data_IF_320635813382
#
_entry.id   IF_320635813382
#
_cell.length_a   1.000
_cell.length_b   1.000
_cell.length_c   1.000
_cell.angle_alpha   90.00
_cell.angle_beta   90.00
_cell.angle_gamma   90.00
#
_symmetry.space_group_name_H-M   'P 1'
#
loop_
_entity.id
_entity.type
_entity.pdbx_description
1 polymer ?
#
# COMPACT_ATOMS: atom_id res chain seq x y z
N UNK A 1 3.51 6.04 -8.24
CA UNK A 1 3.74 6.76 -7.74
C UNK A 1 5.58 6.89 -8.44
N UNK A 2 5.95 7.29 -9.36
CA UNK A 2 7.54 7.14 -9.76
C UNK A 2 8.17 8.33 -9.65
N UNK A 3 9.34 7.99 -8.70
CA UNK A 3 10.24 9.24 -9.00
C UNK A 3 11.16 9.52 -10.59
N UNK A 4 11.76 10.37 -11.16
CA UNK A 4 12.30 10.45 -12.50
C UNK A 4 13.62 10.06 -12.07
N UNK A 5 14.16 9.16 -11.70
CA UNK A 5 15.82 8.70 -11.23
C UNK A 5 15.56 7.19 -12.11
N UNK A 6 16.29 6.72 -12.63
CA UNK A 6 16.39 5.23 -12.99
C UNK A 6 17.15 4.78 -11.80
N UNK A 7 16.51 3.43 -11.02
CA UNK A 7 16.90 2.77 -9.84
C UNK A 7 17.80 1.45 -10.91
N UNK A 8 18.88 1.37 -10.98
CA UNK A 8 19.69 -0.07 -11.51
C UNK A 8 19.21 -1.29 -10.86
N UNK A 9 18.57 -1.92 -9.98
CA UNK A 9 18.11 -2.75 -9.50
C UNK A 9 16.08 -3.03 -9.49
N UNK A 10 15.84 -1.88 -10.05
CA UNK A 10 14.21 -2.47 -10.73
C UNK A 10 14.10 -1.94 -12.16
N UNK A 11 12.78 -2.43 -12.51
CA UNK A 11 12.42 -2.24 -14.15
C UNK A 11 11.51 -1.32 -13.88
N UNK A 12 11.72 -0.02 -13.94
CA UNK A 12 11.26 1.43 -13.55
C UNK A 12 11.84 2.53 -14.75
N UNK A 13 12.64 1.97 -15.57
CA UNK A 13 13.16 2.46 -16.82
C UNK A 13 12.13 3.42 -17.63
N UNK A 14 10.97 2.87 -18.10
CA UNK A 14 9.93 3.18 -18.90
C UNK A 14 9.39 4.75 -18.18
N UNK A 15 9.60 4.71 -16.86
CA UNK A 15 9.54 6.15 -15.93
C UNK A 15 10.40 7.01 -15.42
N UNK A 16 11.49 7.13 -16.35
CA UNK A 16 12.47 7.88 -16.60
C UNK A 16 12.83 9.08 -17.57
N UNK A 17 13.29 9.94 -17.90
CA UNK A 17 12.81 11.04 -18.96
C UNK A 17 13.05 10.89 -20.22
N UNK A 18 13.65 9.83 -19.76
CA UNK A 18 14.69 9.09 -21.76
C UNK A 18 13.49 8.07 -21.61
N UNK A 19 12.81 7.23 -20.91
CA UNK A 19 11.73 6.05 -20.75
C UNK A 19 10.97 6.30 -21.73
N UNK A 20 10.53 5.32 -21.93
CA UNK A 20 9.09 5.04 -22.70
C UNK A 20 8.26 6.01 -22.60
N UNK A 21 7.36 6.08 -21.32
CA UNK A 21 6.69 7.15 -21.16
C UNK A 21 7.07 8.80 -20.69
N UNK A 22 8.32 8.94 -21.20
CA UNK A 22 9.12 10.66 -21.08
C UNK A 22 8.65 10.92 -19.72
N UNK A 23 8.67 10.33 -18.65
CA UNK A 23 8.43 10.72 -17.33
C UNK A 23 9.34 11.83 -16.40
N UNK A 24 8.96 12.87 -16.68
CA UNK A 24 10.40 13.88 -16.46
C UNK A 24 9.47 14.95 -15.04
N UNK A 25 10.41 15.66 -14.88
CA UNK A 25 10.08 16.32 -13.31
C UNK A 25 8.70 17.30 -13.98
N UNK A 26 8.39 17.71 -14.85
CA UNK A 26 7.01 18.33 -14.52
C UNK A 26 5.87 17.40 -14.64
N UNK A 27 6.06 16.31 -15.01
CA UNK A 27 5.03 15.00 -15.01
C UNK A 27 4.84 14.60 -13.96
N UNK A 28 6.03 14.68 -13.10
CA UNK A 28 6.07 13.98 -11.36
C UNK A 28 5.26 15.08 -10.42
N UNK A 29 5.87 16.38 -11.10
CA UNK A 29 5.47 17.23 -9.71
C UNK A 29 3.91 17.35 -10.30
N UNK A 30 3.38 17.55 -11.71
CA UNK A 30 1.63 17.65 -11.92
C UNK A 30 0.85 16.40 -10.94
N UNK A 31 1.72 15.28 -11.18
CA UNK A 31 1.03 13.75 -10.29
C UNK A 31 0.95 13.89 -8.58
N UNK A 32 2.02 14.31 -8.24
CA UNK A 32 2.25 14.90 -6.33
C UNK A 32 1.28 16.13 -6.14
N UNK A 33 0.82 16.96 -6.90
CA UNK A 33 -0.21 18.21 -6.67
C UNK A 33 -1.62 17.54 -6.84
N UNK A 34 -1.61 16.85 -8.15
CA UNK A 34 -3.49 16.11 -7.92
C UNK A 34 -3.73 14.97 -6.98
N UNK A 35 -2.61 14.11 -6.96
CA UNK A 35 -2.91 13.34 -5.46
C UNK A 35 -3.02 14.23 -4.35
N UNK A 36 -2.38 14.80 -3.77
CA UNK A 36 -2.11 15.67 -2.98
C UNK A 36 -3.64 16.60 -2.56
N UNK A 37 -4.27 17.27 -3.64
CA UNK A 37 -5.60 18.01 -3.98
C UNK A 37 -6.83 16.87 -4.08
N UNK A 38 -6.53 15.67 -4.38
CA UNK A 38 -7.48 14.64 -4.12
C UNK A 38 -8.04 14.05 -2.49
N UNK A 39 -6.23 14.02 -2.00
CA UNK A 39 -6.17 13.41 0.03
C UNK A 39 -6.67 14.68 0.45
N UNK A 40 -6.19 15.99 0.07
CA UNK A 40 -6.28 17.10 1.18
C UNK A 40 -8.10 17.34 0.91
N UNK A 41 -8.84 16.80 0.27
CA UNK A 41 -10.31 16.94 0.39
C UNK A 41 -11.16 15.79 0.26
N UNK A 42 -11.18 14.59 0.29
CA UNK A 42 -11.29 13.04 0.86
C UNK A 42 -11.73 13.79 2.28
N UNK A 43 -12.62 12.51 2.48
CA UNK A 43 -13.53 13.41 3.97
C UNK A 43 -14.17 14.31 4.61
N UNK A 44 -13.58 15.15 3.74
CA UNK A 44 -13.94 17.03 4.52
C UNK A 44 -15.66 17.29 4.45
N UNK A 45 -16.67 16.77 3.50
CA UNK A 45 -17.79 16.73 3.66
C UNK A 45 -18.62 16.29 4.93
N UNK A 46 -17.47 14.63 5.69
CA UNK A 46 -17.96 14.58 7.20
C UNK A 46 -17.48 14.92 8.30
N UNK A 47 -16.08 15.31 7.78
CA UNK A 47 -15.03 15.15 9.23
C UNK A 47 -14.48 16.47 9.48
N UNK A 48 -14.49 17.13 7.91
CA UNK A 48 -14.19 18.65 7.86
C UNK A 48 -12.45 18.60 7.76
N UNK A 49 -11.88 17.71 7.57
CA UNK A 49 -10.21 17.08 7.73
C UNK A 49 -10.43 16.32 6.66
N UNK A 50 -8.68 16.08 6.59
CA UNK A 50 -8.59 15.61 5.76
C UNK A 50 -8.51 13.74 6.44
N UNK A 51 -8.30 13.04 6.00
CA UNK A 51 -8.18 11.16 6.28
C UNK A 51 -7.02 11.52 7.32
N UNK A 52 -7.58 10.67 8.38
CA UNK A 52 -6.14 10.30 9.63
C UNK A 52 -5.63 9.35 9.19
N UNK A 53 -5.79 8.34 8.48
CA UNK A 53 -5.71 7.01 7.85
C UNK A 53 -5.47 7.15 6.03
N UNK A 54 -4.18 6.57 5.41
CA UNK A 54 -4.48 6.58 4.11
C UNK A 54 -3.28 5.65 3.70
N UNK A 55 -4.18 4.47 3.17
CA UNK A 55 -3.59 3.38 2.61
C UNK A 55 -3.15 3.70 0.81
N UNK A 56 -1.30 3.84 0.79
CA UNK A 56 -1.20 4.04 -0.69
C UNK A 56 -0.41 2.98 -1.17
N UNK A 57 -0.95 2.88 -2.84
CA UNK A 57 -0.23 1.56 -3.10
C UNK A 57 0.36 2.13 -5.08
N UNK A 58 1.04 1.23 -5.21
CA UNK A 58 2.04 1.69 -6.33
C UNK A 58 2.86 3.05 -6.69
N UNK A 59 3.31 2.96 -5.46
CA UNK A 59 4.58 4.01 -4.57
C UNK A 59 6.02 3.57 -5.28
N UNK A 60 7.33 4.24 -5.51
CA UNK A 60 7.93 3.46 -5.70
C UNK A 60 9.25 3.41 -4.68
N UNK A 61 9.33 4.96 -3.52
CA UNK A 61 10.16 4.65 -2.28
C UNK A 61 10.11 5.88 -1.69
N UNK A 62 11.02 5.66 -0.76
CA UNK A 62 10.38 6.99 0.65
C UNK A 62 10.29 7.95 -0.25
N UNK A 63 11.13 8.58 -1.09
CA UNK A 63 11.19 9.71 -1.37
C UNK A 63 9.79 10.50 -1.91
N UNK A 64 9.40 9.94 -3.00
CA UNK A 64 8.20 10.05 -3.34
C UNK A 64 6.96 10.73 -2.75
N UNK A 65 7.04 9.67 -0.74
CA UNK A 65 6.67 9.83 -0.41
C UNK A 65 6.33 11.79 0.49
N UNK A 66 7.94 11.71 0.68
CA UNK A 66 8.37 12.84 0.94
C UNK A 66 7.68 13.75 0.13
N UNK A 67 8.22 13.70 -0.88
CA UNK A 67 7.91 14.69 -1.96
C UNK A 67 6.30 15.12 -1.59
N UNK A 68 5.31 13.84 -1.87
CA UNK A 68 3.83 14.42 -1.36
C UNK A 68 3.41 15.33 -0.62
N UNK A 69 4.04 14.50 0.42
CA UNK A 69 3.61 15.55 2.02
C UNK A 69 4.12 16.81 1.77
N UNK A 70 5.63 17.31 1.16
CA UNK A 70 5.71 18.46 1.08
C UNK A 70 5.17 19.53 -0.04
N UNK A 71 3.99 18.89 -0.62
CA UNK A 71 2.97 19.75 -1.42
C UNK A 71 2.47 20.51 -0.76
N UNK A 72 1.53 22.02 -1.36
CA UNK A 72 1.34 22.61 -0.65
C UNK A 72 0.34 22.76 0.40
N UNK A 73 -0.74 21.63 -0.69
CA UNK A 73 -2.15 20.80 -0.22
C UNK A 73 -1.67 20.23 1.39
N UNK A 74 -0.94 19.36 1.36
CA UNK A 74 -0.38 18.57 2.35
C UNK A 74 0.31 19.21 3.37
N UNK A 75 1.23 19.72 3.26
CA UNK A 75 2.08 20.65 4.29
C UNK A 75 1.85 21.00 5.71
N UNK A 76 0.31 21.85 5.36
CA UNK A 76 0.28 22.51 6.33
C UNK A 76 -0.74 21.53 7.36
N UNK A 77 -1.12 19.65 7.22
CA UNK A 77 -1.39 18.77 8.01
C UNK A 77 -0.43 18.24 8.59
N UNK A 78 0.09 17.72 10.10
CA UNK A 78 1.00 16.63 10.21
C UNK A 78 0.93 15.15 9.50
N UNK A 79 1.21 15.28 8.46
CA UNK A 79 0.86 13.90 7.70
C UNK A 79 2.69 13.28 8.37
N UNK A 80 2.08 12.18 8.68
CA UNK A 80 3.83 11.13 8.48
C UNK A 80 3.31 10.22 8.07
N UNK A 81 4.33 8.93 7.70
CA UNK A 81 4.70 7.47 7.03
C UNK A 81 4.90 6.76 7.54
N UNK A 82 4.64 5.40 7.30
CA UNK A 82 5.07 4.19 7.58
C UNK A 82 5.54 3.75 5.72
N UNK A 83 6.94 3.08 5.74
CA UNK A 83 6.67 2.58 4.30
C UNK A 83 8.07 1.71 4.55
N UNK A 84 8.36 0.46 3.70
CA UNK A 84 9.38 -0.27 3.29
C UNK A 84 9.33 -0.98 1.94
N UNK A 85 10.26 -1.21 1.72
CA UNK A 85 10.51 -1.84 0.43
C UNK A 85 10.51 -3.14 0.27
N UNK A 86 9.35 -3.42 -0.84
CA UNK A 86 9.23 -4.99 -0.99
C UNK A 86 9.98 -5.31 -2.48
N UNK A 87 10.11 -6.91 -2.34
CA UNK A 87 11.14 -7.65 -3.64
C UNK A 87 10.42 -7.37 -4.95
N UNK A 88 8.97 -6.04 -5.42
CA UNK A 88 8.69 -6.31 -6.75
C UNK A 88 9.62 -6.01 -7.79
N UNK A 89 10.20 -6.43 -8.53
CA UNK A 89 11.06 -6.18 -9.52
C UNK A 89 10.54 -4.78 -10.56
N UNK A 90 9.06 -4.59 -10.50
CA UNK A 90 9.09 -2.93 -10.70
C UNK A 90 9.76 -1.67 -9.87
N UNK A 91 10.15 -2.02 -8.49
CA UNK A 91 10.13 -0.83 -7.47
C UNK A 91 8.79 -0.73 -6.84
N UNK A 92 7.95 -1.48 -6.89
CA UNK A 92 6.52 -0.60 -6.34
C UNK A 92 6.06 -0.57 -4.93
N UNK A 93 5.82 -0.50 -4.19
CA UNK A 93 5.21 -0.34 -2.66
C UNK A 93 4.11 -0.24 -2.56
N UNK A 94 3.73 -0.66 -0.85
CA UNK A 94 2.81 0.36 -0.48
C UNK A 94 3.27 0.72 1.02
N UNK A 95 2.43 2.08 1.37
CA UNK A 95 2.60 2.95 2.75
C UNK A 95 1.71 3.46 3.55
N UNK A 96 1.22 3.18 4.03
CA UNK A 96 0.36 4.16 5.20
C UNK A 96 0.88 5.52 5.62
N UNK A 97 0.16 6.07 5.01
CA UNK A 97 0.47 7.82 5.53
C UNK A 97 -0.92 8.27 6.79
N UNK A 98 -0.22 9.25 7.34
CA UNK A 98 -1.24 9.33 8.53
C UNK A 98 -0.81 10.45 9.68
N UNK A 99 -2.07 11.04 9.78
CA UNK A 99 -1.97 12.34 10.90
C UNK A 99 -1.42 12.01 12.18
N UNK A 100 0.04 12.32 12.29
CA UNK A 100 0.66 12.19 13.53
C UNK A 100 -0.32 12.21 14.98
N UNK A 101 -1.03 13.42 14.99
CA UNK A 101 -1.94 14.10 16.31
C UNK A 101 -3.05 13.17 16.48
N UNK A 102 -2.92 12.20 15.62
CA UNK A 102 -4.49 11.18 15.55
C UNK A 102 -3.75 9.67 15.59
N UNK A 103 -3.02 9.54 15.44
CA UNK A 103 -2.87 8.05 14.99
C UNK A 103 -0.88 8.01 15.63
N UNK A 104 -0.97 6.95 16.32
CA UNK A 104 0.67 6.76 16.47
C UNK A 104 0.71 5.66 17.12
N UNK A 105 1.61 5.29 15.74
CA UNK A 105 2.26 3.73 15.59
C UNK A 105 3.22 3.28 16.71
N UNK A 106 2.67 2.28 17.59
CA UNK A 106 3.34 1.40 18.23
C UNK A 106 4.13 0.10 17.63
N UNK A 107 3.95 -0.56 16.77
CA UNK A 107 4.30 -1.25 15.92
C UNK A 107 4.45 -1.92 14.28
N UNK A 108 4.97 -2.18 13.85
CA UNK A 108 5.12 -1.72 12.26
C UNK A 108 6.02 -3.68 11.89
N UNK A 109 4.90 -3.94 11.34
CA UNK A 109 5.73 -5.35 10.37
C UNK A 109 5.31 -5.36 8.62
N UNK A 110 6.24 -6.00 8.40
CA UNK A 110 6.42 -6.14 6.51
C UNK A 110 6.10 -7.90 6.57
N UNK A 111 4.62 -7.91 6.09
CA UNK A 111 4.38 -9.44 5.80
C UNK A 111 4.71 -10.00 4.32
N UNK A 112 5.86 -11.01 4.12
CA UNK A 112 6.42 -11.01 3.04
C UNK A 112 4.88 -12.10 2.62
N UNK A 113 5.10 -12.00 1.28
CA UNK A 113 3.92 -12.93 0.45
C UNK A 113 5.17 -13.84 -0.74
N UNK A 114 5.21 -15.05 -0.46
CA UNK A 114 5.94 -15.93 -0.82
C UNK A 114 4.92 -16.57 -1.96
N UNK A 115 5.55 -16.39 -2.76
CA UNK A 115 4.98 -17.14 -4.12
C UNK A 115 5.71 -17.87 -5.02
N UNK A 116 5.72 -18.92 -6.24
CA UNK A 116 6.49 -19.82 -7.08
C UNK A 116 5.69 -19.74 -7.92
N UNK A 117 6.27 -20.11 -9.30
CA UNK A 117 5.71 -20.37 -10.42
C UNK A 117 5.68 -22.19 -10.45
N UNK A 118 5.18 -22.76 -12.03
CA UNK A 118 5.13 -23.96 -11.85
C UNK A 118 6.13 -24.85 -12.06
N UNK A 119 7.53 -23.76 -12.18
CA UNK A 119 8.86 -24.73 -12.44
C UNK A 119 9.85 -24.38 -10.95
N UNK A 120 9.22 -23.96 -10.10
CA UNK A 120 10.04 -23.37 -8.53
C UNK A 120 10.58 -22.41 -8.81
N UNK A 121 10.19 -21.11 -9.89
CA UNK A 121 11.07 -20.19 -9.35
C UNK A 121 10.23 -19.16 -8.71
N UNK A 122 10.93 -18.54 -7.95
CA UNK A 122 10.50 -17.15 -7.34
C UNK A 122 9.48 -16.24 -8.14
N UNK A 123 8.61 -15.87 -7.68
CA UNK A 123 7.94 -14.75 -8.17
C UNK A 123 7.61 -13.64 -7.31
N UNK A 124 8.26 -12.61 -7.33
CA UNK A 124 8.35 -11.58 -6.23
C UNK A 124 7.32 -10.85 -6.80
N UNK A 125 6.58 -10.20 -5.68
CA UNK A 125 5.41 -9.30 -5.64
C UNK A 125 5.63 -8.16 -3.92
N UNK A 126 4.53 -7.39 -4.19
CA UNK A 126 4.72 -6.74 -3.01
C UNK A 126 4.20 -7.30 -1.82
N UNK A 127 4.63 -6.72 -0.57
CA UNK A 127 4.69 -7.52 0.67
C UNK A 127 3.43 -6.64 0.98
N UNK A 128 3.01 -7.19 2.11
CA UNK A 128 1.76 -6.16 2.90
C UNK A 128 2.18 -5.57 4.25
N UNK A 129 1.98 -4.77 4.77
CA UNK A 129 2.35 -3.61 5.32
C UNK A 129 1.32 -3.50 6.54
N UNK A 130 1.69 -4.39 7.62
CA UNK A 130 1.05 -4.13 8.80
C UNK A 130 1.26 -2.94 9.90
N UNK A 131 0.56 -2.52 10.24
CA UNK A 131 0.84 -1.16 11.34
C UNK A 131 -0.23 -1.22 12.39
N UNK A 132 -0.04 -1.34 13.99
CA UNK A 132 -0.95 -1.44 14.63
C UNK A 132 -0.36 0.14 15.63
N UNK A 133 -1.43 0.77 16.32
CA UNK A 133 -0.74 2.16 16.76
C UNK A 133 -2.73 2.55 17.55
N UNK A 134 -2.08 3.79 18.15
CA UNK A 134 -3.30 3.60 18.91
C UNK A 134 -4.38 5.34 17.89
N UNK A 135 -5.33 5.40 17.88
CA UNK A 135 -5.75 6.10 16.93
C UNK A 135 -7.35 6.37 18.14
N UNK A 136 -7.49 7.83 18.54
CA UNK A 136 -8.48 8.77 19.40
C UNK A 136 -8.53 7.44 20.64
N UNK A 137 -7.02 6.84 21.44
CA UNK A 137 -6.87 6.44 22.06
C UNK A 137 -7.28 4.83 22.05
N UNK A 138 -7.88 4.31 21.26
CA UNK A 138 -7.92 2.85 20.77
C UNK A 138 -7.15 2.30 19.76
N UNK A 139 -6.31 1.57 20.65
CA UNK A 139 -5.78 0.28 19.71
C UNK A 139 -6.65 -0.12 18.61
N UNK A 140 -5.34 -0.08 16.95
CA UNK A 140 -6.41 -0.33 15.91
C UNK A 140 -4.84 -0.72 14.91
N UNK A 141 -5.38 -2.17 14.20
CA UNK A 141 -4.17 -2.76 13.44
C UNK A 141 -4.76 -2.36 11.78
N UNK A 142 -3.95 -2.07 10.93
CA UNK A 142 -4.23 -1.72 10.07
C UNK A 142 -3.18 -2.37 8.83
N UNK A 143 -3.72 -3.20 7.64
CA UNK A 143 -3.35 -3.75 6.89
C UNK A 143 -3.26 -2.75 5.16
N UNK A 144 -2.48 -2.49 4.86
CA UNK A 144 -2.39 -1.74 3.31
C UNK A 144 -1.70 -2.42 2.44
N UNK A 145 -2.29 -3.44 1.35
CA UNK A 145 -2.58 -4.23 0.60
C UNK A 145 -2.24 -4.06 -1.19
N UNK A 146 -1.70 -4.54 -1.70
CA UNK A 146 -1.55 -4.44 -2.87
C UNK A 146 -1.20 -5.91 -3.35
N UNK A 147 -2.20 -6.50 -3.80
CA UNK A 147 -1.82 -8.33 -4.57
C UNK A 147 -1.49 -8.56 -5.27
N UNK A 148 -0.95 -8.90 -5.81
CA UNK A 148 -0.48 -9.70 -7.72
C UNK A 148 -1.91 -9.72 -8.50
N UNK A 149 -1.27 -8.74 -9.62
CA UNK A 149 -2.04 -8.03 -10.58
C UNK A 149 -3.09 -9.45 -11.04
N UNK A 150 -4.21 -9.53 -12.30
CA UNK A 150 -4.63 -10.52 -12.75
C UNK A 150 -3.75 -10.47 -14.22
N UNK A 151 -2.41 -9.85 -14.31
CA UNK A 151 -1.63 -10.60 -15.27
C UNK A 151 -1.46 -12.06 -16.36
N UNK A 152 -1.71 -12.22 -17.17
CA UNK A 152 -2.21 -13.66 -17.76
C UNK A 152 -3.59 -14.29 -17.66
N UNK A 153 -3.89 -13.37 -17.43
CA UNK A 153 -5.36 -14.09 -16.94
C UNK A 153 -6.23 -13.44 -15.69
N UNK A 154 -7.28 -13.79 -15.07
CA UNK A 154 -7.97 -13.43 -13.71
C UNK A 154 -7.57 -15.00 -13.40
N UNK A 155 -8.10 -16.33 -13.80
CA UNK A 155 -7.93 -17.54 -13.34
C UNK A 155 -6.52 -18.17 -13.01
N UNK A 156 -5.75 -18.24 -13.85
CA UNK A 156 -4.46 -18.44 -13.89
C UNK A 156 -3.25 -17.53 -13.14
N UNK A 157 -3.82 -16.55 -12.01
CA UNK A 157 -3.17 -15.38 -11.32
C UNK A 157 -3.55 -16.17 -10.27
N UNK A 158 -5.00 -16.52 -10.31
CA UNK A 158 -5.80 -15.94 -8.79
C UNK A 158 -5.40 -17.02 -7.67
N UNK A 159 -4.26 -18.13 -7.84
CA UNK A 159 -3.41 -18.85 -6.81
C UNK A 159 -2.11 -17.70 -6.18
N UNK A 160 -2.33 -16.71 -6.46
CA UNK A 160 -1.11 -15.49 -6.16
C UNK A 160 -1.56 -14.77 -5.43
N UNK A 161 -3.06 -14.36 -5.29
CA UNK A 161 -4.17 -13.92 -4.51
C UNK A 161 -4.76 -14.62 -3.30
N UNK A 162 -4.61 -15.96 -3.70
CA UNK A 162 -5.20 -16.38 -2.29
C UNK A 162 -4.25 -16.52 -1.30
N UNK A 163 -2.79 -16.62 -2.02
CA UNK A 163 -1.65 -17.08 -1.35
C UNK A 163 -1.23 -15.63 -0.68
N UNK A 164 -1.36 -14.84 -1.07
CA UNK A 164 -1.55 -13.03 -0.77
C UNK A 164 -2.57 -13.16 0.58
N UNK A 165 -3.75 -13.23 0.16
CA UNK A 165 -4.61 -13.86 1.33
C UNK A 165 -4.93 -14.40 2.71
N UNK A 166 -4.02 -15.67 2.46
CA UNK A 166 -3.57 -16.66 3.12
C UNK A 166 -2.66 -16.03 4.39
N UNK A 167 -1.63 -15.22 4.22
CA UNK A 167 -0.65 -14.34 4.30
C UNK A 167 -1.61 -13.39 5.37
N UNK A 168 -2.45 -12.41 5.22
CA UNK A 168 -3.25 -11.71 5.16
C UNK A 168 -3.96 -12.32 6.65
N UNK A 169 -4.98 -13.30 6.15
CA UNK A 169 -5.67 -13.88 6.89
C UNK A 169 -4.93 -14.82 8.15
N UNK A 170 -3.45 -15.47 8.35
CA UNK A 170 -2.83 -15.80 9.57
C UNK A 170 -2.02 -14.62 10.51
N UNK A 171 -1.85 -13.10 9.45
CA UNK A 171 -1.62 -11.69 10.67
C UNK A 171 -3.39 -11.83 11.28
N UNK A 172 -4.01 -11.50 10.87
CA UNK A 172 -5.69 -11.27 11.43
C UNK A 172 -5.87 -12.20 12.51
N UNK A 173 -5.61 -13.69 12.42
CA UNK A 173 -5.96 -14.67 13.24
C UNK A 173 -4.76 -14.40 14.40
N UNK A 174 -3.46 -14.22 14.35
CA UNK A 174 -2.74 -13.56 15.05
C UNK A 174 -3.35 -12.75 16.31
N UNK A 175 -3.75 -11.64 15.50
CA UNK A 175 -3.55 -10.45 16.40
C UNK A 175 -5.42 -10.82 17.27
N UNK A 176 -5.81 -11.19 16.49
CA UNK A 176 -7.54 -11.99 17.28
C UNK A 176 -7.68 -13.02 18.14
N UNK A 177 -6.13 -14.12 18.04
CA UNK A 177 -5.60 -14.97 19.08
C UNK A 177 -4.90 -14.64 20.25
N UNK A 178 -4.96 -13.29 20.16
CA UNK A 178 -4.50 -12.66 21.31
C UNK A 178 -5.35 -11.31 22.00
N UNK A 179 -6.13 -10.68 20.95
CA UNK A 179 -6.88 -10.26 21.17
C UNK A 179 -8.58 -10.25 20.73
N UNK A 180 -9.61 -11.19 21.03
CA UNK A 180 -10.90 -11.64 19.90
C UNK A 180 -11.62 -10.68 19.95
N UNK A 181 -11.57 -9.19 20.29
CA UNK A 181 -12.18 -7.64 19.84
C UNK A 181 -11.27 -6.87 19.19
N UNK A 182 -9.98 -7.44 18.55
CA UNK A 182 -9.05 -6.60 18.00
C UNK A 182 -9.84 -5.35 16.70
N UNK A 183 -9.24 -4.20 16.79
CA UNK A 183 -9.82 -3.51 15.66
C UNK A 183 -9.07 -3.67 14.46
N UNK A 184 -9.63 -4.22 13.61
CA UNK A 184 -8.76 -4.70 12.64
C UNK A 184 -9.49 -3.71 11.35
N UNK A 185 -8.61 -2.60 10.27
CA UNK A 185 -8.55 -2.35 8.90
C UNK A 185 -7.52 -2.62 7.87
N UNK A 186 -8.64 -3.16 6.99
CA UNK A 186 -8.02 -3.90 5.74
C UNK A 186 -8.14 -2.98 4.54
N UNK A 187 -6.79 -2.05 4.14
CA UNK A 187 -7.19 -1.11 2.72
C UNK A 187 -6.45 -1.84 1.51
N UNK A 188 -6.66 -0.99 0.73
CA UNK A 188 -5.47 -1.59 -0.23
C UNK A 188 -6.24 -1.67 -1.83
N UNK A 189 -5.39 -2.25 -2.94
CA UNK A 189 -5.46 -3.03 -4.30
C UNK A 189 -5.81 -4.58 -4.33
N UNK A 190 -6.72 -5.21 -3.52
CA UNK A 190 -6.43 -6.80 -3.81
C UNK A 190 -6.62 -7.28 -4.76
N UNK A 191 -6.77 -6.63 -6.40
CA UNK A 191 -6.82 -6.98 -7.73
C UNK A 191 -7.81 -7.98 -7.74
N UNK A 192 -9.21 -8.31 -7.07
CA UNK A 192 -10.15 -8.88 -6.97
C UNK A 192 -11.36 -8.34 -6.52
N UNK A 193 -12.18 -8.75 -6.70
CA UNK A 193 -13.85 -8.44 -6.65
C UNK A 193 -14.07 -8.96 -4.97
N UNK A 194 -15.30 -8.41 -4.35
CA UNK A 194 -15.35 -9.08 -3.45
C UNK A 194 -16.12 -10.39 -3.12
N UNK A 195 -16.56 -10.80 -4.54
CA UNK A 195 -17.09 -11.83 -4.94
C UNK A 195 -16.01 -13.01 -5.12
N UNK A 196 -14.37 -12.96 -5.21
CA UNK A 196 -13.95 -14.34 -5.65
C UNK A 196 -13.36 -14.35 -4.62
N UNK A 197 -13.40 -15.64 -5.00
CA UNK A 197 -12.48 -16.86 -3.31
C UNK A 197 -11.67 -16.20 -2.81
N UNK A 198 -10.78 -15.62 -3.29
CA UNK A 198 -9.62 -15.13 -2.60
C UNK A 198 -10.16 -14.14 -1.49
N UNK A 199 -11.01 -13.22 -1.85
CA UNK A 199 -11.83 -12.59 -0.77
C UNK A 199 -12.58 -13.53 0.09
N UNK A 200 -13.60 -13.70 -0.51
CA UNK A 200 -14.64 -14.65 0.19
C UNK A 200 -13.88 -16.16 1.23
N UNK A 201 -13.52 -16.32 0.46
CA UNK A 201 -12.69 -17.75 1.26
C UNK A 201 -10.95 -17.36 2.48
N UNK A 202 -10.69 -16.27 1.78
CA UNK A 202 -9.27 -16.14 2.20
C UNK A 202 -9.29 -14.93 3.50
N UNK A 203 -10.35 -14.10 3.68
CA UNK A 203 -10.17 -13.16 4.69
C UNK A 203 -11.75 -12.88 5.55
N UNK A 204 -12.54 -14.00 4.92
CA UNK A 204 -14.34 -14.19 5.75
C UNK A 204 -14.52 -15.48 6.61
N UNK A 205 -14.12 -16.30 6.05
CA UNK A 205 -13.91 -17.67 6.45
C UNK A 205 -13.44 -17.60 7.95
#
# INVERSE_FOLDING_TARGET
>A
LFDTIDDPVTLDDDFTPIGKNRYGAKTYRQKLNKLAAVISRLGQDRAKAPPALIGLTELENATVLEDLLKTEELLKYPYEFIHFDSPDLRGIDVALVYLSDLFKPVYQEKLEIKIWDQYGNRIYTRDILMVSGILDDEEVHVFVNHWPSRRGGEKVSEHNRKKAAYVLQNAIQRLRDEDPLAKIVVMGDFNDNPTNESLKEGLFC
#
